data_IF_431926684853
#
_entry.id   IF_431926684853
#
_cell.length_a   1.000
_cell.length_b   1.000
_cell.length_c   1.000
_cell.angle_alpha   90.00
_cell.angle_beta   90.00
_cell.angle_gamma   90.00
#
_symmetry.space_group_name_H-M   'P 1'
#
loop_
_entity.id
_entity.type
_entity.pdbx_description
1 polymer ?
#
# COMPACT_ATOMS: atom_id res chain seq x y z
N UNK A 1 -2.62 28.50 20.36
CA UNK A 1 -4.11 27.84 20.65
C UNK A 1 -3.65 26.08 20.07
N UNK A 2 -3.45 25.20 21.56
CA UNK A 2 -2.95 23.85 21.70
C UNK A 2 -3.77 23.26 20.49
N UNK A 3 -3.11 22.66 20.01
CA UNK A 3 -3.47 21.47 18.72
C UNK A 3 -3.43 20.22 19.63
N UNK A 4 -4.45 19.41 19.87
CA UNK A 4 -4.29 18.42 20.36
C UNK A 4 -3.43 17.26 19.42
N UNK A 5 -2.74 16.58 19.45
CA UNK A 5 -1.76 15.51 18.96
C UNK A 5 -0.27 16.19 17.99
N UNK A 6 -0.33 17.58 18.30
CA UNK A 6 0.51 18.46 17.41
C UNK A 6 2.20 18.04 17.65
N UNK A 7 2.31 17.60 19.18
CA UNK A 7 3.59 17.38 19.83
C UNK A 7 4.28 15.98 19.17
N UNK A 8 3.19 14.90 18.54
CA UNK A 8 3.61 13.43 17.95
C UNK A 8 3.30 14.00 17.18
N UNK A 9 3.03 14.87 16.34
CA UNK A 9 3.47 15.47 14.54
C UNK A 9 4.96 15.90 14.40
N UNK A 10 5.29 16.84 14.99
CA UNK A 10 6.37 17.31 15.63
C UNK A 10 7.74 16.20 16.40
N UNK A 11 7.32 14.98 17.07
CA UNK A 11 8.22 13.91 16.97
C UNK A 11 8.50 13.34 15.86
N UNK A 12 7.39 13.00 14.70
CA UNK A 12 7.43 11.94 13.84
C UNK A 12 8.21 12.75 12.85
N UNK A 13 8.42 13.81 12.64
CA UNK A 13 9.08 14.82 11.94
C UNK A 13 10.53 14.78 12.22
N UNK A 14 10.93 15.15 13.95
CA UNK A 14 12.73 14.75 14.37
C UNK A 14 12.76 13.58 14.25
N UNK A 15 11.71 12.12 14.01
CA UNK A 15 11.87 10.73 13.84
C UNK A 15 12.68 10.60 12.31
N UNK A 16 11.59 10.96 11.65
CA UNK A 16 12.22 11.86 10.04
C UNK A 16 13.36 11.97 8.97
N UNK A 17 13.67 13.26 9.85
CA UNK A 17 14.58 13.70 10.07
C UNK A 17 16.09 13.24 10.68
N UNK A 18 16.26 12.25 11.83
CA UNK A 18 17.49 11.57 12.17
C UNK A 18 17.43 10.02 11.09
N UNK A 19 16.55 9.93 10.79
CA UNK A 19 16.63 8.89 9.48
C UNK A 19 16.97 9.64 8.35
N UNK A 20 16.43 10.38 7.71
CA UNK A 20 17.14 10.84 6.48
C UNK A 20 18.80 10.72 7.02
N UNK A 21 19.57 11.61 8.19
CA UNK A 21 20.69 11.65 8.59
C UNK A 21 20.93 10.11 8.69
N UNK A 22 20.81 9.11 9.18
CA UNK A 22 21.21 8.04 8.78
C UNK A 22 21.27 7.33 7.76
N UNK A 23 20.83 7.58 6.79
CA UNK A 23 20.38 7.32 5.54
C UNK A 23 21.51 7.91 4.69
N UNK A 24 21.84 8.90 4.88
CA UNK A 24 23.05 10.22 4.25
C UNK A 24 24.07 9.67 4.95
N UNK A 25 24.48 9.20 6.16
CA UNK A 25 25.27 8.22 6.50
C UNK A 25 26.01 7.12 6.16
N UNK A 26 24.76 6.05 5.68
CA UNK A 26 24.42 5.15 5.48
C UNK A 26 25.43 4.89 3.79
N UNK A 27 25.06 6.32 2.79
CA UNK A 27 25.54 6.41 1.52
C UNK A 27 26.47 6.28 1.78
N UNK A 28 27.23 7.42 2.53
CA UNK A 28 28.99 7.81 2.59
C UNK A 28 29.46 6.81 3.21
N UNK A 29 29.09 5.79 3.84
CA UNK A 29 29.87 4.14 4.07
C UNK A 29 29.25 3.44 2.69
N UNK A 30 28.64 3.34 2.02
CA UNK A 30 28.31 2.40 0.73
C UNK A 30 29.52 3.11 -0.36
N UNK A 31 29.89 4.64 -0.44
CA UNK A 31 31.00 4.55 -1.08
C UNK A 31 32.40 4.22 -0.53
N UNK A 32 32.13 4.37 0.94
CA UNK A 32 33.62 4.43 1.50
C UNK A 32 34.34 2.91 1.62
N UNK A 33 33.76 2.30 1.72
CA UNK A 33 33.35 0.24 1.87
C UNK A 33 33.98 -0.26 0.42
N UNK A 34 34.05 0.80 -0.99
CA UNK A 34 34.57 0.54 -2.15
C UNK A 34 35.82 0.17 -2.52
N UNK A 35 36.51 -0.57 -1.94
CA UNK A 35 37.47 -1.40 -1.99
C UNK A 35 37.95 -2.12 -3.38
N UNK A 36 36.51 -2.82 -4.03
CA UNK A 36 36.16 -3.81 -5.13
C UNK A 36 35.85 -3.37 -6.02
N UNK A 37 35.45 -3.60 -7.16
CA UNK A 37 34.41 -2.94 -8.23
C UNK A 37 33.42 -4.56 -8.28
N UNK A 38 32.10 -3.06 -7.83
CA UNK A 38 30.63 -4.05 -7.83
C UNK A 38 29.95 -4.68 -9.25
N UNK A 39 30.04 -5.99 -8.50
CA UNK A 39 29.45 -6.91 -9.72
C UNK A 39 28.02 -6.58 -10.65
N UNK A 40 27.73 -6.12 -11.44
CA UNK A 40 26.80 -5.33 -12.25
C UNK A 40 25.69 -5.41 -11.73
N UNK A 41 25.37 -7.16 -10.90
CA UNK A 41 24.25 -7.41 -10.25
C UNK A 41 23.58 -6.95 -9.20
N UNK A 42 24.39 -6.32 -8.21
CA UNK A 42 24.23 -6.26 -7.16
C UNK A 42 23.31 -4.73 -6.85
N UNK A 43 23.08 -4.64 -5.76
CA UNK A 43 22.07 -3.71 -5.11
C UNK A 43 22.60 -2.08 -5.58
N UNK A 44 24.33 -1.79 -5.57
CA UNK A 44 25.00 -0.55 -5.80
C UNK A 44 25.09 -0.76 -7.23
N UNK A 45 25.29 -1.99 -8.07
CA UNK A 45 25.28 -1.53 -9.37
C UNK A 45 23.55 -1.12 -10.09
N UNK A 46 22.91 -1.30 -9.03
CA UNK A 46 21.37 -1.05 -9.75
C UNK A 46 21.27 0.23 -9.16
N UNK A 47 22.05 0.88 -7.84
CA UNK A 47 21.46 2.12 -7.66
C UNK A 47 22.63 3.23 -8.93
N UNK A 48 23.37 2.48 -8.93
CA UNK A 48 24.46 3.89 -9.71
C UNK A 48 23.98 3.90 -11.56
N UNK A 49 23.47 2.78 -11.70
CA UNK A 49 22.71 2.93 -13.08
C UNK A 49 21.46 3.90 -13.02
N UNK A 50 20.85 4.15 -11.40
CA UNK A 50 19.61 4.98 -11.17
C UNK A 50 20.27 6.30 -10.97
N UNK A 51 21.36 6.34 -10.71
CA UNK A 51 21.54 7.97 -9.97
C UNK A 51 22.35 8.69 -11.81
N UNK A 52 23.19 7.78 -12.75
CA UNK A 52 23.00 7.96 -13.79
C UNK A 52 22.35 8.58 -14.95
N UNK A 53 21.28 8.06 -14.23
CA UNK A 53 19.97 7.91 -15.31
C UNK A 53 19.49 9.41 -14.80
N UNK A 54 19.46 9.79 -13.50
CA UNK A 54 18.98 10.72 -12.68
C UNK A 54 19.67 11.92 -13.11
N UNK A 55 20.93 12.05 -13.13
CA UNK A 55 21.71 13.10 -13.73
C UNK A 55 22.05 13.54 -15.29
N UNK A 56 21.78 12.51 -15.73
CA UNK A 56 21.73 12.74 -17.04
C UNK A 56 19.87 13.44 -17.53
N UNK A 57 19.30 13.02 -16.94
CA UNK A 57 17.62 13.45 -17.29
C UNK A 57 17.85 15.12 -17.20
N UNK A 58 17.41 15.87 -18.16
CA UNK A 58 16.91 16.68 -18.10
C UNK A 58 15.98 17.97 -16.60
N UNK A 59 16.20 19.02 -16.32
CA UNK A 59 15.47 19.49 -15.37
C UNK A 59 13.73 19.80 -15.56
N UNK A 60 13.36 19.48 -16.70
CA UNK A 60 12.20 20.23 -16.87
C UNK A 60 11.60 18.32 -17.14
N UNK A 61 12.52 17.58 -17.97
CA UNK A 61 11.90 16.14 -17.61
C UNK A 61 11.57 15.08 -16.20
N UNK A 62 12.91 16.19 -15.13
CA UNK A 62 12.38 15.01 -13.78
C UNK A 62 11.33 14.56 -13.50
N UNK A 63 9.87 15.24 -13.56
CA UNK A 63 8.67 14.69 -12.96
C UNK A 63 8.21 13.90 -13.67
N UNK A 64 8.73 13.80 -15.47
CA UNK A 64 7.90 12.67 -15.68
C UNK A 64 8.74 11.73 -15.68
N UNK A 65 9.95 11.62 -15.80
CA UNK A 65 11.25 10.66 -15.51
C UNK A 65 10.67 9.84 -14.18
N UNK A 66 10.75 10.21 -12.86
CA UNK A 66 10.43 9.64 -11.67
C UNK A 66 8.73 9.00 -11.62
N UNK A 67 7.86 9.60 -12.56
CA UNK A 67 6.42 9.36 -12.93
C UNK A 67 5.99 7.93 -13.13
N UNK A 68 7.15 8.09 -14.35
CA UNK A 68 7.26 6.98 -15.54
C UNK A 68 7.50 5.77 -14.46
N UNK A 69 9.06 5.80 -13.81
CA UNK A 69 9.62 5.23 -13.69
C UNK A 69 8.41 4.55 -12.54
N UNK A 70 8.01 5.05 -11.62
CA UNK A 70 7.03 4.72 -10.52
C UNK A 70 5.97 3.75 -10.97
N UNK A 71 5.32 3.99 -12.12
CA UNK A 71 4.22 3.29 -13.03
C UNK A 71 4.72 2.17 -13.81
N UNK A 72 5.83 2.03 -14.51
CA UNK A 72 6.44 0.65 -14.73
C UNK A 72 7.02 -0.36 -13.79
N UNK A 73 7.31 0.31 -12.43
CA UNK A 73 7.53 -0.38 -11.36
C UNK A 73 6.64 -1.46 -10.58
N UNK A 74 5.34 -0.14 -10.74
CA UNK A 74 3.85 -0.76 -10.38
C UNK A 74 3.77 -1.46 -11.37
N UNK A 75 3.80 -1.81 -12.79
CA UNK A 75 3.05 -2.46 -13.87
C UNK A 75 3.75 -4.15 -13.26
N UNK A 76 5.25 -3.70 -13.21
CA UNK A 76 6.33 -5.08 -13.22
C UNK A 76 6.36 -5.65 -11.67
N UNK A 77 5.33 -4.93 -10.64
CA UNK A 77 5.42 -6.15 -9.21
C UNK A 77 4.24 -6.32 -9.33
N UNK A 78 3.16 -5.77 -9.90
CA UNK A 78 1.72 -6.08 -10.22
C UNK A 78 1.65 -7.40 -11.26
N UNK A 79 2.59 -7.44 -12.00
CA UNK A 79 2.64 -8.43 -13.43
C UNK A 79 3.26 -9.63 -12.18
N UNK A 80 4.57 -9.62 -11.50
CA UNK A 80 5.18 -10.45 -11.07
C UNK A 80 4.74 -10.92 -10.15
N UNK A 81 3.47 -10.05 -8.98
CA UNK A 81 2.86 -10.64 -7.75
C UNK A 81 1.59 -11.42 -8.16
N UNK A 82 0.71 -10.92 -9.12
CA UNK A 82 -0.25 -10.94 -9.46
C UNK A 82 -0.46 -11.65 -10.93
N UNK A 83 0.42 -11.22 -11.73
CA UNK A 83 0.10 -11.90 -13.08
C UNK A 83 0.80 -13.33 -13.10
N UNK A 84 1.52 -13.35 -12.66
CA UNK A 84 2.92 -14.71 -12.62
C UNK A 84 2.40 -15.71 -11.84
N UNK A 85 1.51 -15.42 -11.14
CA UNK A 85 1.53 -16.38 -9.70
C UNK A 85 1.22 -18.14 -9.85
N UNK A 86 1.10 -18.25 -10.90
CA UNK A 86 0.76 -20.06 -11.59
C UNK A 86 1.69 -19.99 -11.73
N UNK A 87 2.77 -19.01 -11.85
CA UNK A 87 4.52 -19.75 -12.79
C UNK A 87 4.94 -19.45 -11.65
N UNK A 88 4.98 -18.45 -10.75
CA UNK A 88 5.44 -18.31 -9.10
C UNK A 88 5.60 -19.47 -7.94
N UNK A 89 6.71 -20.34 -7.90
CA UNK A 89 6.19 -21.06 -6.95
C UNK A 89 6.16 -20.85 -5.33
N UNK A 90 6.87 -19.58 -5.53
CA UNK A 90 6.74 -19.30 -3.75
C UNK A 90 5.21 -18.50 -3.44
N UNK A 91 4.47 -17.30 -4.00
CA UNK A 91 3.42 -17.31 -3.74
C UNK A 91 2.40 -18.53 -3.73
N UNK A 92 2.36 -19.37 -4.63
CA UNK A 92 1.33 -20.59 -5.25
C UNK A 92 1.45 -21.49 -3.96
N UNK A 93 2.67 -22.05 -3.67
CA UNK A 93 2.83 -22.89 -2.61
C UNK A 93 3.21 -22.50 -0.86
N UNK A 94 3.16 -20.87 -0.95
CA UNK A 94 2.65 -20.70 0.40
C UNK A 94 1.17 -20.45 0.59
N UNK A 95 0.20 -20.37 -0.62
CA UNK A 95 -1.44 -19.91 -0.79
C UNK A 95 -1.56 -21.61 -0.10
N UNK A 96 -0.71 -22.76 -1.30
CA UNK A 96 -1.57 -23.89 -1.04
C UNK A 96 -1.55 -24.54 0.55
N UNK A 97 0.01 -23.81 0.95
CA UNK A 97 0.10 -24.32 2.42
C UNK A 97 -1.03 -23.62 3.10
N UNK A 98 -1.61 -22.46 3.53
CA UNK A 98 -1.81 -22.12 4.10
C UNK A 98 -3.11 -22.50 4.24
N UNK A 99 -4.10 -22.76 2.98
CA UNK A 99 -5.66 -22.92 2.52
C UNK A 99 -5.35 -24.63 2.78
N UNK A 100 -4.85 -25.26 2.73
CA UNK A 100 -5.19 -26.66 2.58
C UNK A 100 -4.27 -27.21 3.78
N UNK A 101 -4.14 -26.54 4.31
CA UNK A 101 -3.04 -27.46 5.94
C UNK A 101 -3.24 -26.10 6.68
N UNK A 102 -2.92 -25.26 6.84
CA UNK A 102 -2.69 -23.93 7.85
C UNK A 102 -4.53 -23.46 8.45
N UNK A 103 -5.08 -23.35 7.86
CA UNK A 103 -6.93 -23.28 8.07
C UNK A 103 -7.47 -23.87 8.28
N UNK A 104 -7.33 -25.34 7.38
CA UNK A 104 -8.18 -26.33 8.20
C UNK A 104 -7.57 -26.83 10.05
N UNK A 105 -6.69 -27.19 9.99
CA UNK A 105 -5.84 -27.30 11.23
C UNK A 105 -6.33 -26.16 12.06
N UNK A 106 -6.22 -24.95 11.81
CA UNK A 106 -6.96 -23.64 12.53
C UNK A 106 -8.17 -24.06 12.99
N UNK A 107 -8.95 -24.70 12.09
CA UNK A 107 -10.86 -24.49 12.00
C UNK A 107 -10.95 -25.69 12.67
N UNK A 108 -10.32 -26.91 12.26
CA UNK A 108 -10.20 -28.07 13.91
C UNK A 108 -9.86 -27.53 15.14
N UNK A 109 -8.67 -27.03 15.34
CA UNK A 109 -8.46 -26.66 16.79
C UNK A 109 -9.67 -25.57 17.47
N UNK A 110 -9.89 -24.77 16.24
CA UNK A 110 -10.99 -23.87 17.03
C UNK A 110 -12.33 -24.40 17.52
N UNK A 111 -12.49 -25.54 16.72
CA UNK A 111 -14.04 -26.44 17.20
C UNK A 111 -13.79 -27.22 18.04
N UNK A 112 -12.63 -27.76 18.55
CA UNK A 112 -11.97 -28.54 19.56
C UNK A 112 -12.22 -27.63 20.78
N UNK A 113 -11.97 -26.31 20.66
CA UNK A 113 -11.62 -25.31 21.83
C UNK A 113 -13.24 -24.31 22.14
N UNK A 114 -14.37 -25.73 21.77
CA UNK A 114 -15.82 -24.69 21.38
C UNK A 114 -16.23 -23.77 20.90
N UNK A 115 -15.18 -23.09 19.90
CA UNK A 115 -15.49 -22.69 18.55
C UNK A 115 -16.28 -22.85 17.84
N UNK A 116 -16.76 -21.60 16.58
CA UNK A 116 -17.58 -22.40 15.85
C UNK A 116 -17.40 -23.47 14.75
N UNK A 117 -17.93 -24.53 14.11
CA UNK A 117 -17.39 -25.85 14.04
C UNK A 117 -17.44 -25.26 12.24
N UNK A 118 -18.64 -24.31 12.20
CA UNK A 118 -18.35 -24.03 10.99
C UNK A 118 -17.70 -24.16 9.59
N UNK A 119 -16.67 -23.44 9.54
CA UNK A 119 -15.71 -23.43 8.77
C UNK A 119 -14.90 -24.60 8.93
N UNK A 120 -14.75 -25.77 10.05
CA UNK A 120 -14.15 -27.03 9.21
C UNK A 120 -15.37 -27.70 8.58
N UNK A 121 -16.55 -27.59 9.22
CA UNK A 121 -17.51 -28.63 8.37
C UNK A 121 -17.41 -27.81 6.79
N UNK A 122 -17.28 -26.71 6.33
CA UNK A 122 -17.10 -26.22 4.96
C UNK A 122 -15.98 -26.51 4.28
N UNK A 123 -14.83 -26.58 5.06
CA UNK A 123 -13.83 -27.48 4.85
C UNK A 123 -13.87 -29.16 4.72
N UNK A 124 -14.77 -29.65 4.99
CA UNK A 124 -14.89 -31.19 4.82
C UNK A 124 -15.92 -31.09 3.99
N UNK A 125 -16.64 -30.29 3.34
CA UNK A 125 -17.68 -30.18 2.35
C UNK A 125 -16.51 -30.15 0.94
N UNK A 126 -15.69 -28.95 0.94
CA UNK A 126 -14.62 -28.92 0.03
C UNK A 126 -13.67 -30.03 -0.36
N UNK A 127 -13.58 -31.18 0.51
CA UNK A 127 -12.48 -32.19 0.79
C UNK A 127 -13.38 -33.10 0.03
N UNK A 128 -14.46 -33.57 0.12
CA UNK A 128 -15.62 -34.63 -0.28
C UNK A 128 -16.14 -33.57 -1.97
N UNK A 129 -16.10 -32.42 -2.25
CA UNK A 129 -16.39 -32.01 -3.34
C UNK A 129 -14.84 -32.18 -4.31
N UNK A 130 -13.85 -32.59 -3.91
CA UNK A 130 -12.77 -32.72 -4.43
C UNK A 130 -12.45 -34.07 -5.02
N UNK A 131 -12.48 -34.87 -4.00
CA UNK A 131 -12.71 -36.33 -4.07
C UNK A 131 -13.79 -37.01 -5.00
N UNK A 132 -15.05 -36.07 -5.05
CA UNK A 132 -16.40 -36.26 -5.82
C UNK A 132 -15.68 -35.89 -7.45
N UNK A 133 -14.72 -34.98 -7.68
CA UNK A 133 -14.66 -34.52 -8.86
C UNK A 133 -13.82 -35.79 -9.59
N UNK A 134 -12.71 -36.27 -8.40
CA UNK A 134 -12.06 -37.40 -9.30
C UNK A 134 -12.72 -38.38 -10.06
N UNK A 135 -13.74 -38.71 -9.02
CA UNK A 135 -14.50 -39.84 -9.57
C UNK A 135 -15.46 -39.11 -10.79
N UNK A 136 -15.75 -37.74 -10.79
CA UNK A 136 -16.98 -37.35 -11.87
C UNK A 136 -16.07 -37.36 -13.06
N UNK A 137 -14.99 -37.22 -13.38
CA UNK A 137 -14.45 -36.47 -14.09
C UNK A 137 -13.59 -37.29 -15.46
N UNK A 138 -13.90 -39.10 -14.56
CA UNK A 138 -13.64 -40.07 -15.78
C UNK A 138 -14.92 -39.92 -16.61
N UNK A 139 -15.84 -39.74 -16.46
CA UNK A 139 -17.39 -40.07 -16.78
C UNK A 139 -17.70 -38.63 -17.84
N UNK A 140 -17.53 -39.04 -19.40
CA UNK A 140 -18.29 -38.27 -20.71
C UNK A 140 -19.64 -37.16 -20.30
N UNK A 141 -20.26 -38.05 -19.50
CA UNK A 141 -21.56 -37.48 -19.59
C UNK A 141 -21.68 -36.47 -18.08
N UNK A 142 -21.11 -36.40 -17.56
CA UNK A 142 -20.67 -35.47 -15.96
C UNK A 142 -20.32 -34.28 -16.99
N UNK A 143 -19.49 -34.09 -17.71
CA UNK A 143 -18.26 -32.73 -17.66
C UNK A 143 -19.29 -31.67 -17.54
N UNK A 144 -20.70 -31.25 -17.78
CA UNK A 144 -20.95 -30.05 -17.22
C UNK A 144 -20.94 -29.86 -16.14
N UNK A 145 -21.21 -31.15 -15.28
CA UNK A 145 -21.42 -31.11 -13.59
C UNK A 145 -20.03 -31.17 -13.02
N UNK A 146 -19.12 -31.77 -13.58
CA UNK A 146 -17.73 -31.26 -13.26
C UNK A 146 -17.21 -29.77 -13.48
N UNK A 147 -17.30 -29.20 -14.68
CA UNK A 147 -17.07 -27.53 -14.79
C UNK A 147 -17.55 -26.61 -13.18
N UNK A 148 -18.81 -27.25 -13.67
CA UNK A 148 -20.10 -26.75 -12.18
C UNK A 148 -19.21 -26.92 -10.85
N UNK A 149 -18.92 -28.24 -10.44
CA UNK A 149 -18.44 -28.17 -9.40
C UNK A 149 -16.71 -27.85 -8.78
N UNK A 150 -16.02 -27.44 -10.17
CA UNK A 150 -14.79 -27.62 -10.10
C UNK A 150 -14.78 -25.39 -10.03
N UNK A 151 -15.78 -24.76 -10.25
CA UNK A 151 -15.91 -23.40 -10.41
C UNK A 151 -16.53 -23.14 -8.96
N UNK A 152 -17.52 -23.78 -8.61
CA UNK A 152 -17.66 -23.77 -7.19
C UNK A 152 -16.17 -24.04 -6.16
N UNK A 153 -15.71 -25.01 -6.55
CA UNK A 153 -14.40 -25.26 -5.64
C UNK A 153 -13.51 -23.92 -5.80
N UNK A 154 -13.11 -23.39 -6.76
CA UNK A 154 -12.48 -22.28 -7.41
C UNK A 154 -12.94 -21.20 -6.41
N UNK A 155 -14.64 -20.98 -6.66
CA UNK A 155 -14.66 -19.54 -5.76
C UNK A 155 -14.54 -19.87 -4.29
N UNK A 156 -14.68 -21.35 -3.43
CA UNK A 156 -14.80 -21.72 -2.33
C UNK A 156 -12.96 -21.47 -1.79
N UNK A 157 -12.10 -22.55 -2.58
CA UNK A 157 -11.03 -22.28 -1.95
C UNK A 157 -10.47 -21.06 -2.28
N UNK A 158 -10.38 -20.59 -3.67
CA UNK A 158 -9.74 -19.13 -4.02
C UNK A 158 -10.25 -17.78 -3.02
N UNK A 159 -11.40 -17.38 -3.16
CA UNK A 159 -12.27 -15.87 -2.39
C UNK A 159 -13.38 -16.44 -0.96
N UNK A 160 -13.71 -17.55 -0.54
CA UNK A 160 -14.58 -17.62 0.17
C UNK A 160 -13.45 -18.24 1.39
N UNK A 161 -12.70 -19.00 1.79
CA UNK A 161 -12.09 -19.58 2.65
C UNK A 161 -11.04 -18.46 3.20
N UNK A 162 -10.12 -17.75 2.53
CA UNK A 162 -9.18 -16.76 2.75
C UNK A 162 -9.83 -15.60 3.19
N UNK A 163 -10.97 -15.29 2.41
CA UNK A 163 -12.32 -14.28 2.83
C UNK A 163 -12.86 -14.63 4.16
N UNK A 164 -13.42 -15.29 4.07
CA UNK A 164 -14.24 -15.36 5.90
C UNK A 164 -13.30 -15.68 7.08
N UNK A 165 -11.80 -16.14 6.85
CA UNK A 165 -10.80 -16.46 7.61
C UNK A 165 -10.49 -14.54 7.92
N UNK A 166 -9.54 -14.16 7.17
CA UNK A 166 -9.84 -12.26 6.88
C UNK A 166 -10.95 -11.69 7.85
N UNK A 167 -12.06 -11.75 7.36
CA UNK A 167 -13.35 -11.31 8.11
C UNK A 167 -13.06 -11.70 9.52
N UNK A 168 -13.15 -12.80 9.47
CA UNK A 168 -13.59 -13.14 11.09
C UNK A 168 -12.02 -12.73 12.04
N UNK A 169 -10.82 -13.25 11.58
CA UNK A 169 -9.78 -12.69 11.80
C UNK A 169 -9.74 -11.00 12.31
N UNK A 170 -10.16 -10.46 11.22
CA UNK A 170 -10.36 -8.96 11.36
C UNK A 170 -11.69 -8.29 12.03
N UNK A 171 -12.40 -9.17 12.72
CA UNK A 171 -13.42 -8.33 13.11
C UNK A 171 -12.85 -9.04 14.88
N UNK A 172 -12.10 -9.79 15.16
CA UNK A 172 -11.11 -10.10 16.27
C UNK A 172 -10.48 -8.51 16.46
N UNK A 173 -9.77 -8.32 15.69
CA UNK A 173 -8.69 -7.11 15.60
C UNK A 173 -9.47 -6.18 15.62
N UNK A 174 -10.75 -5.85 15.40
CA UNK A 174 -11.22 -4.74 15.73
C UNK A 174 -11.65 -4.49 16.92
N UNK A 175 -11.82 -5.40 17.62
CA UNK A 175 -12.31 -5.59 19.38
C UNK A 175 -10.84 -5.51 20.12
N UNK A 176 -9.44 -5.97 19.33
CA UNK A 176 -8.50 -5.96 20.85
C UNK A 176 -7.67 -4.48 20.84
N UNK A 177 -7.49 -4.39 21.64
CA UNK A 177 -6.58 -3.46 22.35
C UNK A 177 -5.32 -2.93 21.26
N UNK A 178 -5.05 -1.49 20.35
CA UNK A 178 -4.63 -1.17 19.26
C UNK A 178 -3.18 -1.78 19.32
N UNK A 179 -2.28 -2.28 20.23
CA UNK A 179 -1.03 -2.79 20.17
C UNK A 179 -0.92 -3.92 19.23
N UNK A 180 -1.85 -4.68 20.11
CA UNK A 180 -2.18 -5.96 19.31
C UNK A 180 -2.63 -5.97 18.14
N UNK A 181 -4.16 -5.51 17.94
CA UNK A 181 -4.94 -5.01 16.84
C UNK A 181 -3.75 -4.58 15.60
N UNK A 182 -2.55 -3.91 15.45
CA UNK A 182 -1.33 -3.33 14.42
C UNK A 182 -0.78 -5.22 14.50
N UNK A 183 -0.32 -5.30 14.98
CA UNK A 183 0.03 -6.98 14.53
C UNK A 183 -0.37 -7.96 14.23
N UNK A 184 -1.61 -8.07 14.71
CA UNK A 184 -2.31 -9.09 14.36
C UNK A 184 -2.92 -8.55 12.85
N UNK A 185 -2.87 -7.38 12.30
CA UNK A 185 -3.17 -7.01 11.10
C UNK A 185 -2.11 -7.32 9.91
N UNK A 186 -0.60 -7.79 10.64
CA UNK A 186 0.50 -8.18 9.54
C UNK A 186 -0.01 -9.90 9.42
N UNK A 187 -0.38 -10.56 10.43
CA UNK A 187 -0.70 -11.82 10.04
C UNK A 187 -2.29 -12.20 8.90
N UNK A 188 -3.22 -11.00 9.13
CA UNK A 188 -4.16 -10.73 8.22
C UNK A 188 -3.86 -10.48 6.45
N UNK A 189 -2.90 -9.40 6.79
CA UNK A 189 -2.35 -9.04 5.39
C UNK A 189 -2.32 -10.12 4.39
N UNK A 190 -1.67 -11.32 4.25
CA UNK A 190 -1.62 -12.16 3.40
C UNK A 190 -2.98 -12.83 3.02
N UNK A 191 -3.71 -12.91 3.97
CA UNK A 191 -5.14 -13.35 3.43
C UNK A 191 -6.00 -12.64 2.41
N UNK A 192 -5.80 -10.99 2.80
CA UNK A 192 -6.27 -10.39 2.12
C UNK A 192 -5.61 -10.31 0.33
N UNK A 193 -4.29 -10.28 0.45
CA UNK A 193 -3.48 -10.73 -0.63
C UNK A 193 -4.12 -11.21 -1.01
N UNK A 194 -4.51 -12.86 -1.18
CA UNK A 194 -4.98 -13.85 -1.80
C UNK A 194 -6.02 -13.68 -2.20
N UNK A 195 -7.17 -13.35 -1.56
CA UNK A 195 -8.59 -12.38 -2.11
C UNK A 195 -8.37 -11.81 -3.09
N UNK A 196 -7.58 -10.54 -3.01
CA UNK A 196 -7.26 -9.69 -4.11
C UNK A 196 -6.49 -10.57 -4.97
N UNK A 197 -5.49 -11.38 -5.16
CA UNK A 197 -5.21 -12.03 -6.15
C UNK A 197 -6.09 -12.81 -7.11
N UNK A 198 -6.55 -13.58 -6.14
CA UNK A 198 -7.95 -14.53 -6.78
C UNK A 198 -8.90 -13.64 -7.64
N UNK A 199 -9.39 -12.33 -7.25
CA UNK A 199 -10.19 -11.27 -7.73
C UNK A 199 -9.29 -10.63 -9.01
N UNK A 200 -8.35 -10.48 -9.03
CA UNK A 200 -7.54 -10.17 -10.59
C UNK A 200 -7.55 -11.06 -11.13
N UNK A 201 -7.24 -12.47 -10.88
CA UNK A 201 -7.19 -13.39 -11.91
C UNK A 201 -8.52 -13.73 -12.13
N UNK A 202 -9.58 -13.71 -11.47
CA UNK A 202 -11.31 -13.48 -12.36
C UNK A 202 -11.41 -12.36 -13.06
N UNK A 203 -11.37 -10.97 -12.74
CA UNK A 203 -10.99 -9.81 -13.38
C UNK A 203 -10.66 -9.64 -14.95
N UNK A 204 -9.46 -10.40 -14.78
CA UNK A 204 -8.85 -10.85 -16.13
C UNK A 204 -9.41 -11.54 -16.91
N UNK A 205 -9.93 -12.69 -16.30
CA UNK A 205 -10.90 -13.70 -17.29
C UNK A 205 -11.78 -13.27 -17.28
N UNK A 206 -12.69 -12.54 -16.79
CA UNK A 206 -13.89 -11.67 -17.65
C UNK A 206 -13.63 -10.87 -18.65
N UNK A 207 -12.33 -10.08 -18.25
CA UNK A 207 -11.76 -9.06 -19.32
C UNK A 207 -11.63 -9.62 -20.83
N UNK A 208 -11.14 -10.86 -21.18
CA UNK A 208 -10.88 -11.47 -22.23
C UNK A 208 -12.27 -11.30 -22.80
N UNK A 209 -13.43 -11.90 -22.04
CA UNK A 209 -14.98 -12.11 -22.14
C UNK A 209 -15.38 -10.81 -23.18
N UNK A 210 -14.98 -9.53 -22.65
CA UNK A 210 -15.54 -8.23 -22.81
C UNK A 210 -14.71 -7.98 -24.06
N UNK A 211 -15.64 -7.03 -24.82
CA UNK A 211 -15.08 -6.23 -26.50
C UNK A 211 -13.86 -5.26 -25.90
N UNK A 212 -13.69 -4.95 -26.69
CA UNK A 212 -12.73 -3.40 -26.74
C UNK A 212 -13.84 -2.15 -26.21
N UNK A 213 -13.10 -1.38 -24.80
CA UNK A 213 -13.87 -0.57 -24.27
C UNK A 213 -13.39 -0.02 -22.77
N UNK A 214 -13.96 0.84 -22.37
CA UNK A 214 -12.98 1.43 -21.30
C UNK A 214 -13.49 0.96 -19.94
N UNK A 215 -14.38 -0.23 -19.97
CA UNK A 215 -14.46 -1.45 -18.63
C UNK A 215 -13.75 -2.63 -19.10
N UNK A 216 -13.22 -2.52 -20.05
CA UNK A 216 -12.13 -4.14 -19.92
C UNK A 216 -10.69 -2.92 -19.74
N UNK A 217 -10.64 -2.07 -19.95
CA UNK A 217 -9.56 -1.51 -19.62
C UNK A 217 -9.63 -0.96 -18.17
N UNK A 218 -10.68 -0.52 -17.64
CA UNK A 218 -10.69 -0.32 -15.91
C UNK A 218 -10.70 -1.93 -15.64
N UNK A 219 -10.80 -3.17 -15.64
CA UNK A 219 -10.52 -4.23 -15.61
C UNK A 219 -8.93 -4.46 -15.70
N UNK A 220 -8.63 -3.97 -16.56
CA UNK A 220 -7.17 -4.92 -17.23
C UNK A 220 -6.28 -3.83 -16.78
N UNK A 221 -5.78 -2.50 -16.24
CA UNK A 221 -5.15 -1.75 -15.71
C UNK A 221 -5.50 -1.29 -14.35
N UNK A 222 -7.10 -0.83 -14.00
CA UNK A 222 -6.95 0.32 -12.47
C UNK A 222 -7.62 -0.77 -11.65
N UNK A 223 -8.17 -1.79 -11.91
CA UNK A 223 -8.22 -3.03 -10.93
C UNK A 223 -7.45 -4.04 -10.53
N UNK A 224 -5.96 -3.80 -11.54
CA UNK A 224 -4.78 -4.46 -10.42
C UNK A 224 -4.79 -4.04 -9.53
N UNK A 225 -4.40 -2.86 -9.67
CA UNK A 225 -3.36 -1.45 -8.89
C UNK A 225 -4.32 -1.32 -7.78
N UNK A 226 -5.57 -1.06 -8.01
CA UNK A 226 -5.96 -0.99 -6.36
C UNK A 226 -6.06 -1.82 -5.97
N UNK A 227 -6.53 -3.31 -6.48
CA UNK A 227 -6.28 -4.59 -5.59
C UNK A 227 -5.02 -4.84 -4.93
N UNK A 228 -4.07 -4.27 -5.65
CA UNK A 228 -2.68 -4.56 -5.10
C UNK A 228 -2.35 -4.37 -4.00
N UNK A 229 -2.78 -2.48 -4.05
CA UNK A 229 -2.88 -1.59 -2.95
C UNK A 229 -3.69 -2.00 -1.41
N UNK A 230 -4.66 -3.09 -1.74
CA UNK A 230 -5.32 -3.07 -0.83
C UNK A 230 -5.06 -3.77 0.61
N UNK A 231 -4.07 -4.40 0.05
CA UNK A 231 -3.11 -5.54 1.11
C UNK A 231 -2.26 -4.34 2.25
N UNK A 232 -1.60 -3.85 1.57
CA UNK A 232 -1.08 -2.55 2.08
C UNK A 232 -1.61 -0.89 2.65
N UNK A 233 -2.76 -0.65 2.50
CA UNK A 233 -3.81 0.02 2.75
C UNK A 233 -4.53 -0.70 4.33
N UNK A 234 -4.78 -1.87 3.90
CA UNK A 234 -5.05 -2.20 5.49
C UNK A 234 -4.45 -2.18 6.34
N UNK A 235 -2.69 -2.21 6.19
CA UNK A 235 -1.76 -2.12 7.92
C UNK A 235 -1.61 -0.62 7.44
N UNK A 236 -2.07 -0.18 6.89
CA UNK A 236 -1.79 1.91 6.97
C UNK A 236 -2.92 2.40 7.29
N UNK A 237 -4.02 1.42 7.64
CA UNK A 237 -5.31 1.84 8.56
C UNK A 237 -4.72 1.18 9.40
N UNK A 238 -4.75 0.14 10.24
CA UNK A 238 -4.41 -0.29 11.15
C UNK A 238 -3.31 0.67 12.43
N UNK A 239 -2.31 0.74 11.13
CA UNK A 239 -1.00 1.98 11.12
C UNK A 239 -1.70 3.57 11.64
N UNK A 240 -2.60 3.96 10.97
CA UNK A 240 -3.16 5.10 10.63
C UNK A 240 -4.15 5.15 12.41
N UNK A 241 -4.62 3.89 12.87
CA UNK A 241 -5.57 4.15 14.36
C UNK A 241 -4.47 4.50 15.19
N UNK A 242 -2.85 3.52 15.41
CA UNK A 242 -2.22 3.49 16.22
C UNK A 242 -1.86 4.97 16.38
N UNK A 243 -1.57 5.42 15.16
CA UNK A 243 -0.92 6.57 15.39
C UNK A 243 -1.60 7.71 16.05
N UNK A 244 -3.34 7.92 15.71
CA UNK A 244 -3.97 8.73 16.20
C UNK A 244 -4.66 8.14 17.71
N UNK A 245 -4.16 7.22 18.35
CA UNK A 245 -4.36 6.77 19.43
C UNK A 245 -3.16 7.18 20.39
N UNK A 246 -1.92 7.18 19.66
CA UNK A 246 -0.49 7.49 20.00
C UNK A 246 -0.31 9.03 20.45
N UNK A 247 -0.82 9.52 19.29
CA UNK A 247 -1.22 11.46 19.16
C UNK A 247 -1.89 12.07 20.09
N UNK A 248 -3.70 11.32 20.39
CA UNK A 248 -4.26 11.86 21.31
C UNK A 248 -5.33 10.55 22.02
N UNK A 249 -4.65 10.46 23.16
CA UNK A 249 -5.14 8.80 23.69
C UNK A 249 -6.67 9.24 24.07
N UNK A 250 -7.03 10.44 24.71
CA UNK A 250 -8.42 10.94 25.03
C UNK A 250 -9.34 10.56 23.99
N UNK A 251 -8.87 10.64 22.82
CA UNK A 251 -10.06 10.36 21.65
C UNK A 251 -10.68 9.49 21.07
N UNK A 252 -11.76 9.23 20.97
CA UNK A 252 -12.20 7.33 20.88
C UNK A 252 -12.06 7.26 19.25
N UNK A 253 -11.43 5.82 19.60
CA UNK A 253 -10.98 4.92 18.83
C UNK A 253 -12.26 4.52 17.95
N UNK A 254 -12.88 5.10 16.39
CA UNK A 254 -13.61 4.52 15.50
C UNK A 254 -13.16 2.96 14.81
N UNK A 255 -12.80 2.33 15.64
CA UNK A 255 -12.65 0.73 15.45
C UNK A 255 -13.95 -0.54 14.65
N UNK A 256 -14.63 0.57 13.82
CA UNK A 256 -15.58 -0.41 12.61
C UNK A 256 -15.28 -1.00 11.00
N UNK A 257 -15.66 -2.02 11.34
CA UNK A 257 -15.88 -2.38 9.74
C UNK A 257 -16.28 -1.49 8.79
N UNK A 258 -17.31 -0.33 9.06
CA UNK A 258 -17.65 0.44 8.41
C UNK A 258 -16.71 1.84 7.50
N UNK A 259 -16.17 2.04 9.00
CA UNK A 259 -14.39 2.88 8.98
C UNK A 259 -13.34 1.91 7.93
N UNK A 260 -13.17 1.34 8.57
CA UNK A 260 -12.07 0.24 7.16
C UNK A 260 -12.50 0.11 6.26
N UNK A 261 -13.73 -0.14 5.90
CA UNK A 261 -14.01 -0.45 4.38
C UNK A 261 -13.69 0.58 3.99
N UNK A 262 -14.31 1.62 4.46
CA UNK A 262 -14.31 3.16 3.68
C UNK A 262 -12.82 3.75 3.47
N UNK A 263 -11.79 3.62 4.63
CA UNK A 263 -10.18 3.87 4.04
C UNK A 263 -9.95 2.70 3.38
N UNK A 264 -10.20 1.43 3.17
CA UNK A 264 -9.61 0.23 2.68
C UNK A 264 -10.09 1.01 0.90
N UNK A 265 -11.53 1.30 0.60
CA UNK A 265 -11.66 1.74 -0.96
C UNK A 265 -11.23 3.10 -1.50
N UNK A 266 -11.53 4.05 -0.22
CA UNK A 266 -10.68 5.58 -0.62
C UNK A 266 -9.27 5.45 -0.97
N UNK A 267 -8.46 4.84 0.11
CA UNK A 267 -7.14 5.11 -0.08
C UNK A 267 -6.95 3.88 -1.18
N UNK A 268 -7.18 2.90 -1.50
CA UNK A 268 -7.09 1.68 -2.70
C UNK A 268 -7.77 2.46 -4.23
N UNK A 269 -8.38 3.24 -3.91
CA UNK A 269 -8.80 3.88 -5.50
C UNK A 269 -7.73 5.13 -5.59
N UNK A 270 -7.54 5.68 -3.87
CA UNK A 270 -6.45 7.06 -4.59
C UNK A 270 -5.15 6.44 -4.95
N UNK A 271 -4.82 5.37 -4.95
CA UNK A 271 -2.90 4.58 -5.08
C UNK A 271 -3.71 3.83 -6.70
N UNK A 272 -4.77 3.78 -7.29
CA UNK A 272 -5.28 3.74 -8.27
C UNK A 272 -5.47 4.84 -9.30
N UNK A 273 -5.78 5.88 -9.05
CA UNK A 273 -5.69 7.28 -9.76
C UNK A 273 -4.56 7.72 -9.47
N UNK A 274 -3.55 7.93 -8.37
CA UNK A 274 -1.96 7.99 -8.54
C UNK A 274 -1.21 7.68 -9.96
N UNK A 275 -1.26 6.48 -9.62
CA UNK A 275 -0.67 5.43 -10.46
C UNK A 275 -0.78 5.76 -11.93
N UNK A 276 -2.29 5.87 -12.34
CA UNK A 276 -2.55 6.09 -13.62
C UNK A 276 -2.45 7.70 -13.78
N UNK A 277 -2.21 8.86 -13.00
CA UNK A 277 -1.41 9.77 -13.48
C UNK A 277 -0.37 10.22 -13.39
N UNK A 278 0.51 9.26 -12.64
CA UNK A 278 1.49 8.80 -12.81
C UNK A 278 2.09 8.30 -14.30
N UNK A 279 1.09 7.85 -14.94
CA UNK A 279 1.68 7.41 -16.84
C UNK A 279 1.72 8.24 -17.50
N UNK A 280 3.25 8.46 -18.20
CA UNK A 280 3.60 8.95 -19.22
C UNK A 280 1.95 8.75 -20.47
N UNK A 281 1.96 10.18 -20.52
CA UNK A 281 1.50 10.34 -22.23
C UNK A 281 1.51 11.50 -22.95
N UNK A 282 1.59 10.97 -24.56
CA UNK A 282 2.14 11.34 -25.51
C UNK A 282 1.77 13.14 -25.44
N UNK A 283 1.30 13.60 -24.21
CA UNK A 283 1.26 15.47 -24.59
C UNK A 283 1.33 16.20 -23.33
N UNK A 284 2.72 15.32 -22.73
CA UNK A 284 2.93 16.05 -21.63
C UNK A 284 1.99 16.61 -20.71
N UNK A 285 0.54 16.31 -20.15
CA UNK A 285 -0.49 16.97 -19.49
C UNK A 285 -0.28 16.09 -17.74
N UNK A 286 0.60 15.66 -17.64
CA UNK A 286 0.76 14.86 -16.05
C UNK A 286 0.43 16.03 -15.12
N UNK A 287 1.22 17.14 -14.55
CA UNK A 287 0.56 18.43 -13.54
C UNK A 287 -1.01 18.20 -13.71
N UNK A 288 -1.89 18.54 -14.86
CA UNK A 288 -3.31 18.49 -14.92
C UNK A 288 -3.78 17.29 -14.52
N UNK A 289 -3.36 16.00 -15.09
CA UNK A 289 -3.86 15.40 -14.59
C UNK A 289 -3.71 14.69 -12.80
N UNK A 290 -2.24 14.69 -12.70
CA UNK A 290 -2.52 14.69 -11.37
C UNK A 290 -3.47 15.94 -10.29
N UNK A 291 -3.48 16.91 -10.76
CA UNK A 291 -4.25 18.22 -10.06
C UNK A 291 -6.05 17.73 -9.82
N UNK A 292 -6.18 16.77 -11.17
CA UNK A 292 -7.71 16.22 -11.44
C UNK A 292 -7.64 15.03 -10.18
N UNK A 293 -6.66 14.18 -10.33
CA UNK A 293 -6.10 13.13 -9.07
C UNK A 293 -6.08 14.05 -8.08
N UNK A 294 -5.67 14.59 -7.36
CA UNK A 294 -5.96 15.48 -5.70
C UNK A 294 -7.01 15.88 -5.87
N UNK A 295 -8.04 16.44 -6.74
CA UNK A 295 -9.44 16.90 -6.07
C UNK A 295 -10.13 15.43 -6.05
N UNK A 296 -10.38 14.63 -6.96
CA UNK A 296 -10.82 13.26 -6.51
C UNK A 296 -10.52 12.78 -5.16
N UNK A 297 -8.58 12.79 -4.67
CA UNK A 297 -8.58 11.93 -3.71
C UNK A 297 -9.46 12.61 -2.56
N UNK A 298 -8.90 14.34 -2.39
CA UNK A 298 -9.69 14.86 -1.57
C UNK A 298 -11.48 14.59 -1.29
N UNK A 299 -11.65 14.34 -2.36
CA UNK A 299 -13.44 13.68 -2.22
C UNK A 299 -13.21 12.65 -1.48
N UNK A 300 -12.72 11.52 -1.82
CA UNK A 300 -12.45 10.42 -1.19
C UNK A 300 -11.80 10.20 0.02
N UNK A 301 -10.82 11.69 0.36
CA UNK A 301 -10.35 11.50 2.10
C UNK A 301 -11.71 12.02 2.48
N UNK A 302 -13.15 13.26 2.37
CA UNK A 302 -13.70 13.69 2.78
C UNK A 302 -15.16 12.75 3.26
N UNK A 303 -14.68 11.63 1.88
CA UNK A 303 -15.92 10.40 2.43
C UNK A 303 -16.11 9.59 3.25
N UNK A 304 -14.43 9.07 3.59
CA UNK A 304 -13.79 8.24 4.70
C UNK A 304 -15.21 8.76 5.99
N UNK A 305 -14.89 9.87 6.54
CA UNK A 305 -15.50 9.84 7.72
C UNK A 305 -17.12 9.67 7.66
N UNK A 306 -18.12 10.28 6.58
CA UNK A 306 -19.06 9.92 6.67
C UNK A 306 -19.52 8.34 6.37
N UNK A 307 -18.98 7.80 5.66
CA UNK A 307 -19.78 6.63 5.12
C UNK A 307 -18.85 5.49 6.08
N UNK A 308 -17.57 5.93 6.83
CA UNK A 308 -17.42 4.92 8.24
C UNK A 308 -17.85 5.47 9.30
N UNK A 309 -19.30 6.30 8.95
CA UNK A 309 -20.19 7.09 10.12
C UNK A 309 -19.61 7.49 11.65
N UNK A 310 -18.02 8.52 11.06
CA UNK A 310 -17.77 9.16 12.55
C UNK A 310 -18.02 10.53 12.17
N UNK A 311 -19.29 10.92 10.99
CA UNK A 311 -19.89 12.08 10.95
C UNK A 311 -21.23 12.04 10.03
N UNK A 312 -21.72 12.72 10.08
CA UNK A 312 -23.43 12.87 9.63
C UNK A 312 -22.99 14.12 8.23
N UNK A 313 -23.22 13.78 6.78
CA UNK A 313 -23.57 15.03 5.82
C UNK A 313 -24.71 16.02 5.82
N UNK A 314 -25.48 15.49 6.49
CA UNK A 314 -26.77 16.25 7.14
C UNK A 314 -27.03 16.37 8.78
N UNK A 315 -27.22 17.37 9.30
CA UNK A 315 -27.34 17.20 10.42
C UNK A 315 -26.67 18.79 11.32
N UNK A 316 -27.47 18.53 12.84
CA UNK A 316 -26.49 19.38 13.61
C UNK A 316 -24.95 19.12 14.10
N UNK A 317 -24.51 17.78 13.73
CA UNK A 317 -22.98 17.35 13.71
C UNK A 317 -22.32 17.71 11.82
N UNK A 318 -22.23 18.54 11.51
CA UNK A 318 -21.99 18.97 10.16
C UNK A 318 -20.78 19.50 10.41
N UNK A 319 -19.39 18.66 9.90
CA UNK A 319 -18.64 19.68 9.81
C UNK A 319 -18.42 20.10 8.41
N UNK A 320 -17.92 21.58 8.50
CA UNK A 320 -18.17 21.86 6.69
C UNK A 320 -16.77 21.17 6.51
N UNK A 321 -16.76 20.90 4.93
CA UNK A 321 -16.12 19.67 4.20
C UNK A 321 -14.62 20.42 3.95
N UNK A 322 -14.09 21.27 4.04
CA UNK A 322 -13.12 22.24 4.43
C UNK A 322 -12.16 21.94 5.78
N UNK A 323 -13.33 21.87 6.81
CA UNK A 323 -12.59 21.31 7.68
C UNK A 323 -12.06 20.55 8.69
N UNK A 324 -12.97 19.46 7.91
CA UNK A 324 -12.50 18.26 7.89
C UNK A 324 -11.32 17.83 7.19
N UNK A 325 -10.97 18.41 5.94
CA UNK A 325 -9.51 18.28 5.63
C UNK A 325 -8.45 19.04 6.44
N UNK A 326 -8.86 20.41 7.60
CA UNK A 326 -7.87 21.04 8.61
C UNK A 326 -7.99 19.93 9.64
N UNK A 327 -8.53 18.62 9.76
CA UNK A 327 -8.73 18.54 10.89
C UNK A 327 -9.19 17.86 12.07
N UNK A 328 -10.61 18.52 11.74
CA UNK A 328 -11.81 18.87 12.73
C UNK A 328 -12.44 17.36 13.22
N UNK A 329 -12.57 17.38 14.60
CA UNK A 329 -12.68 16.22 15.52
C UNK A 329 -14.20 17.01 16.18
N UNK A 330 -15.16 15.88 16.14
CA UNK A 330 -16.13 15.83 16.01
C UNK A 330 -16.35 16.28 17.56
N UNK A 331 -16.09 15.69 18.67
CA UNK A 331 -15.69 15.28 20.01
C UNK A 331 -15.20 16.84 20.41
N UNK A 332 -14.10 17.13 20.19
CA UNK A 332 -13.45 18.44 20.59
C UNK A 332 -13.66 19.83 19.91
N UNK A 333 -14.76 19.40 18.83
CA UNK A 333 -15.60 20.66 18.24
C UNK A 333 -14.44 21.72 17.47
N UNK A 334 -13.31 21.56 17.50
CA UNK A 334 -11.87 22.09 16.59
C UNK A 334 -11.24 20.89 15.49
N UNK A 335 -10.19 21.67 15.71
CA UNK A 335 -8.88 20.77 15.20
C UNK A 335 -8.21 19.86 16.11
N UNK A 336 -7.78 18.63 15.91
CA UNK A 336 -7.63 17.61 16.32
C UNK A 336 -6.76 16.61 15.36
N UNK A 337 -5.48 15.91 15.81
CA UNK A 337 -4.87 14.89 15.10
C UNK A 337 -4.87 13.62 15.50
N UNK A 338 -5.88 13.34 16.06
CA UNK A 338 -6.71 11.93 16.41
C UNK A 338 -6.81 11.16 15.66
N UNK A 339 -7.45 9.79 16.22
CA UNK A 339 -7.73 8.81 15.14
C UNK A 339 -8.63 8.99 13.83
N UNK A 340 -9.46 9.77 13.63
CA UNK A 340 -10.24 10.32 12.81
C UNK A 340 -8.98 10.96 11.84
N UNK A 341 -8.13 11.59 12.15
CA UNK A 341 -7.48 12.87 10.87
C UNK A 341 -6.72 11.54 10.45
N UNK A 342 -6.10 11.15 10.73
CA UNK A 342 -5.03 9.79 10.72
C UNK A 342 -5.62 9.19 9.54
N UNK A 343 -6.83 8.61 9.59
CA UNK A 343 -7.87 7.82 8.48
C UNK A 343 -8.32 8.84 7.30
N UNK A 344 -9.08 9.66 7.79
CA UNK A 344 -9.24 10.93 6.78
C UNK A 344 -8.23 10.86 5.59
N UNK A 345 -7.25 11.14 5.61
CA UNK A 345 -5.80 11.75 5.32
C UNK A 345 -5.26 10.27 4.62
N UNK A 346 -5.89 9.24 5.28
CA UNK A 346 -5.10 7.86 4.69
C UNK A 346 -4.99 8.02 2.82
N UNK A 347 -6.18 8.53 2.14
CA UNK A 347 -5.81 8.53 1.06
C UNK A 347 -4.80 9.57 0.17
N UNK A 348 -4.40 10.45 0.81
CA UNK A 348 -3.49 11.37 0.66
C UNK A 348 -1.83 10.32 0.19
N UNK A 349 -1.58 9.43 0.90
CA UNK A 349 -0.77 8.42 1.49
C UNK A 349 -0.05 8.45 -0.18
N UNK A 350 -0.36 7.51 -1.16
CA UNK A 350 -0.29 7.69 -2.48
C UNK A 350 0.21 8.48 -2.89
N UNK A 351 0.16 9.98 -3.04
CA UNK A 351 -0.27 10.65 -3.76
C UNK A 351 1.39 11.73 -2.96
N UNK A 352 1.07 11.54 -1.90
CA UNK A 352 2.52 12.06 -1.02
C UNK A 352 3.72 11.44 -1.12
N UNK A 353 3.70 10.09 -1.21
CA UNK A 353 4.82 9.14 -1.41
C UNK A 353 5.36 9.42 -2.79
N UNK A 354 4.20 9.15 -4.09
CA UNK A 354 5.11 9.97 -5.02
C UNK A 354 5.72 11.41 -5.22
N UNK A 355 4.81 12.67 -4.56
CA UNK A 355 5.85 13.77 -4.03
C UNK A 355 7.41 13.96 -3.04
N UNK A 356 7.21 12.88 -2.00
CA UNK A 356 8.81 12.14 -1.55
C UNK A 356 9.29 11.57 -2.47
N UNK A 357 9.11 11.24 -3.58
CA UNK A 357 10.00 10.33 -4.76
C UNK A 357 10.49 11.37 -5.70
N UNK A 358 9.66 12.48 -5.67
CA UNK A 358 10.10 13.76 -6.20
C UNK A 358 11.33 14.44 -5.90
N UNK A 359 10.71 15.02 -4.62
CA UNK A 359 11.93 15.56 -4.06
C UNK A 359 13.19 14.75 -3.69
N UNK A 360 12.87 13.30 -2.93
CA UNK A 360 14.40 12.78 -3.19
C UNK A 360 15.28 12.84 -4.95
N UNK A 361 14.45 12.62 -5.69
CA UNK A 361 15.13 12.87 -7.27
C UNK A 361 15.31 14.25 -7.32
N UNK A 362 14.74 15.20 -6.82
CA UNK A 362 15.34 16.40 -6.99
C UNK A 362 16.78 17.12 -6.44
N UNK A 363 16.32 16.50 -5.37
CA UNK A 363 17.58 16.28 -3.83
C UNK A 363 19.36 15.64 -4.62
N UNK A 364 18.78 14.53 -5.07
CA UNK A 364 19.67 13.44 -5.67
C UNK A 364 20.17 13.78 -7.06
N UNK A 365 19.24 14.98 -7.81
CA UNK A 365 20.14 16.01 -9.02
C UNK A 365 20.83 16.97 -8.54
N UNK A 366 20.40 17.60 -7.73
CA UNK A 366 21.13 19.02 -7.07
C UNK A 366 22.26 18.48 -6.70
N UNK A 367 22.52 17.24 -5.92
CA UNK A 367 23.92 16.92 -5.37
C UNK A 367 24.54 16.64 -6.57
N UNK A 368 24.03 15.72 -7.83
CA UNK A 368 24.95 15.64 -8.96
C UNK A 368 25.36 16.31 -9.40
N UNK A 369 24.71 17.43 -9.97
CA UNK A 369 24.86 18.88 -10.47
C UNK A 369 25.96 19.54 -9.74
N UNK A 370 26.22 20.14 -8.33
CA UNK A 370 27.08 19.88 -7.55
C UNK A 370 28.15 19.08 -7.92
N UNK A 371 27.80 17.97 -7.76
CA UNK A 371 29.45 16.89 -8.27
C UNK A 371 30.10 17.16 -9.14
N UNK A 372 29.29 17.16 -10.52
CA UNK A 372 29.60 17.81 -11.72
C UNK A 372 30.54 19.31 -11.87
N UNK A 373 30.29 20.35 -10.83
CA UNK A 373 30.54 21.56 -10.58
C UNK A 373 32.00 21.79 -9.97
N UNK A 374 31.50 20.97 -8.94
CA UNK A 374 32.94 21.20 -7.74
C UNK A 374 33.97 20.36 -8.51
N UNK A 375 33.46 18.86 -9.40
CA UNK A 375 34.56 18.38 -9.51
C UNK A 375 34.90 18.36 -10.86
N UNK A 376 36.10 19.44 -11.79
CA UNK A 376 37.36 19.43 -12.65
C UNK A 376 38.16 18.96 -12.25
N UNK A 377 38.05 17.91 -11.43
CA UNK A 377 39.89 17.22 -10.71
C UNK A 377 39.02 15.65 -10.90
N UNK A 378 40.02 14.86 -11.71
CA UNK A 378 39.95 13.26 -11.80
C UNK A 378 39.97 12.50 -10.53
N UNK A 379 38.84 12.09 -10.11
CA UNK A 379 38.49 11.53 -8.88
C UNK A 379 37.64 11.65 -8.00
N UNK A 380 36.81 12.66 -8.26
CA UNK A 380 35.46 13.04 -7.10
C UNK A 380 34.19 12.22 -8.31
N UNK A 381 34.56 12.00 -9.72
CA UNK A 381 33.08 11.95 -10.83
C UNK A 381 33.18 10.95 -10.50
N UNK A 382 33.55 9.53 -10.00
CA UNK A 382 33.46 8.15 -9.81
C UNK A 382 32.59 7.95 -8.32
N UNK A 383 32.34 8.91 -7.43
CA UNK A 383 31.85 9.04 -6.05
C UNK A 383 30.15 9.72 -5.67
N UNK A 384 29.81 8.95 -6.72
CA UNK A 384 28.25 9.79 -6.82
C UNK A 384 27.43 9.62 -5.09
N UNK A 385 27.55 8.60 -4.29
CA UNK A 385 27.17 8.31 -3.31
C UNK A 385 27.57 8.69 -1.86
N UNK A 386 28.91 9.47 -1.81
CA UNK A 386 29.40 10.08 -0.94
C UNK A 386 29.31 11.59 -0.48
N UNK A 387 28.40 12.44 -2.14
CA UNK A 387 27.92 13.35 -1.82
C UNK A 387 26.77 13.73 -1.59
N UNK A 388 26.05 12.72 -1.91
CA UNK A 388 24.85 12.92 -1.67
C UNK A 388 24.45 12.10 0.09
N UNK A 389 25.05 11.52 -0.12
CA UNK A 389 25.06 10.58 1.78
C UNK A 389 25.38 12.44 2.52
N UNK A 390 26.54 13.13 2.25
CA UNK A 390 26.47 13.87 2.62
C UNK A 390 25.71 15.02 3.16
N UNK A 391 24.64 15.43 1.66
CA UNK A 391 23.95 16.24 1.33
C UNK A 391 22.56 16.06 2.37
N UNK A 392 22.27 14.43 2.23
CA UNK A 392 21.14 13.85 3.10
C UNK A 392 21.39 14.11 4.36
N UNK A 393 22.60 13.78 4.89
CA UNK A 393 22.99 13.55 6.94
C UNK A 393 23.24 15.17 7.12
N UNK A 394 23.54 16.12 6.63
CA UNK A 394 23.47 17.86 6.96
C UNK A 394 22.05 18.23 6.92
N UNK A 395 21.23 18.04 5.53
CA UNK A 395 20.12 18.16 5.48
C UNK A 395 19.26 17.23 6.94
N UNK A 396 19.37 16.25 7.12
CA UNK A 396 18.49 15.28 8.27
C UNK A 396 18.84 15.95 9.80
N UNK A 397 20.27 16.02 9.81
CA UNK A 397 20.62 17.03 10.92
C UNK A 397 20.71 18.34 11.49
N UNK A 398 20.13 18.71 10.11
CA UNK A 398 19.84 20.20 10.44
C UNK A 398 18.28 20.37 11.04
N UNK A 399 17.56 20.07 10.12
CA UNK A 399 15.96 19.55 10.18
C UNK A 399 16.13 19.06 11.74
N UNK A 400 16.63 17.76 12.20
CA UNK A 400 16.44 17.65 13.37
C UNK A 400 17.37 18.48 14.57
N UNK A 401 17.81 19.34 13.95
CA UNK A 401 18.26 20.43 14.93
C UNK A 401 17.27 21.63 15.41
N UNK A 402 16.73 22.25 14.51
CA UNK A 402 15.84 22.94 14.18
C UNK A 402 14.71 22.52 14.67
N UNK A 403 14.43 20.99 15.08
CA UNK A 403 12.71 20.56 15.30
C UNK A 403 13.34 20.44 17.06
N UNK A 404 14.68 20.99 17.64
CA UNK A 404 14.98 20.54 19.08
C UNK A 404 14.68 22.01 19.65
N UNK A 405 14.90 23.24 18.79
CA UNK A 405 15.27 24.38 19.64
C UNK A 405 13.23 25.49 19.54
N UNK A 406 12.53 24.73 19.01
CA UNK A 406 11.59 24.97 18.91
C UNK A 406 10.63 23.73 20.14
#
# INVERSE_FOLDING_TARGET
MDIPGIEFVDGVFSVAAIMLSAVGLFLVFLDLGAAAPSPAGGLRGALERGWLNLAETGWRRLPGFVARRLAERTDEFIEHWFGQSEDNILPGSIFMLVVLVVIPLAALINMLRGGSAFLFLVIVCIFAALALLVVLGEMRRAQKLTAVISAALFAAIFFFVPGYVFTSLTGRLLNMPIGHAVLGSILAAPLLYFVCQSAVLAARIGARALKVGAFRKLLERQFPVFAAALPFVYLFTFAAFLAGHVAVAALPMHTSWRMMLASLIATGLAAAITSEAARPTAGGAYAGRLAIGLIIIAGLAIAVGPLGGAFSLSGAKSAPLLQVLVGYDPVTGGTAFGPIFWLVHLPFLPPLLLAALFAVALIAKFVSSIARLAVRGPGLGDRPYMLSGIVAALIGASTAATAYVL
#
